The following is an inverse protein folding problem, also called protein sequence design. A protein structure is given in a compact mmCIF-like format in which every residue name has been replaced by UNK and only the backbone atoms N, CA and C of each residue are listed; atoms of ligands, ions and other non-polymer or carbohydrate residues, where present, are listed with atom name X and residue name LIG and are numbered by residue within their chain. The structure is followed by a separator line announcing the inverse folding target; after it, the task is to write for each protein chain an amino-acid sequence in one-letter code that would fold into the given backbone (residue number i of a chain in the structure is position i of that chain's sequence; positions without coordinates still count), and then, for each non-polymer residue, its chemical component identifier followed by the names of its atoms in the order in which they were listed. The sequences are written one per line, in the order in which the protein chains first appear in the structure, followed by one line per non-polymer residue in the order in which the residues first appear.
data_IF_098201404356
#
_entry.id   IF_098201404356
#
_cell.length_a   1.000
_cell.length_b   1.000
_cell.length_c   1.000
_cell.angle_alpha   90.00
_cell.angle_beta   90.00
_cell.angle_gamma   90.00
#
_symmetry.space_group_name_H-M   'P 1'
#
loop_
_entity.id
_entity.type
_entity.pdbx_description
1 polymer ?
#
# COMPACT_ATOMS: atom_id res chain seq x y z
N UNK A 1 0.49 -14.31 18.70
CA UNK A 1 -0.45 -12.70 18.69
C UNK A 1 -0.43 -12.65 17.18
N UNK A 2 -1.67 -11.93 16.96
CA UNK A 2 -1.98 -12.28 15.95
C UNK A 2 -1.47 -10.38 14.37
N UNK A 3 -0.89 -10.09 13.86
CA UNK A 3 -0.10 -9.11 13.16
C UNK A 3 -0.81 -7.80 13.28
N UNK A 4 -2.16 -7.88 13.40
CA UNK A 4 -2.59 -6.42 13.79
C UNK A 4 -2.66 -6.33 15.45
N UNK A 5 -2.36 -6.84 16.25
CA UNK A 5 -1.64 -6.64 17.31
C UNK A 5 -0.30 -6.38 17.80
N UNK A 6 0.39 -6.40 16.32
CA UNK A 6 1.81 -6.08 16.34
C UNK A 6 1.90 -4.13 16.16
N UNK A 7 2.39 -3.34 17.29
CA UNK A 7 2.65 -2.29 17.12
C UNK A 7 3.35 -1.68 15.97
N UNK A 8 4.23 -2.27 15.41
CA UNK A 8 4.88 -2.09 14.42
C UNK A 8 3.62 -2.01 13.00
N UNK A 9 3.10 -2.94 13.28
CA UNK A 9 2.15 -2.73 12.03
C UNK A 9 0.76 -1.65 12.21
N UNK A 10 0.26 -1.49 13.35
CA UNK A 10 -0.44 0.13 13.36
C UNK A 10 0.70 1.19 13.34
N UNK A 11 1.68 1.33 13.07
CA UNK A 11 2.94 2.37 13.02
C UNK A 11 2.57 2.48 11.55
N UNK A 12 2.96 1.22 10.80
CA UNK A 12 2.93 1.48 9.15
C UNK A 12 1.69 1.49 8.55
N UNK A 13 0.56 1.68 9.29
CA UNK A 13 -0.81 2.15 8.86
C UNK A 13 -0.72 3.57 9.26
N UNK A 14 -0.06 3.86 10.04
CA UNK A 14 -0.47 5.65 10.70
C UNK A 14 0.31 6.42 9.56
N UNK A 15 1.75 5.86 9.21
CA UNK A 15 2.62 6.19 8.72
C UNK A 15 1.99 6.23 7.42
N UNK A 16 1.47 5.17 6.26
CA UNK A 16 0.90 5.38 5.17
C UNK A 16 -0.30 6.66 5.46
N UNK A 17 -1.47 6.30 6.32
CA UNK A 17 -2.21 7.83 6.30
C UNK A 17 -1.86 9.03 6.50
N UNK A 18 -0.23 8.98 7.12
CA UNK A 18 0.38 10.01 7.10
C UNK A 18 1.08 10.82 5.52
N UNK A 19 0.97 9.88 4.80
CA UNK A 19 2.29 10.23 3.57
C UNK A 19 3.52 9.83 3.65
N UNK A 20 4.15 9.60 4.78
CA UNK A 20 5.16 8.87 5.17
C UNK A 20 5.59 7.32 4.45
N UNK A 21 5.44 7.37 3.18
CA UNK A 21 5.45 6.24 2.27
C UNK A 21 6.83 5.55 2.34
N UNK A 22 7.93 6.24 2.75
CA UNK A 22 8.97 5.63 2.66
C UNK A 22 9.27 4.27 4.11
N UNK A 23 8.89 5.53 5.28
CA UNK A 23 8.88 5.42 6.64
C UNK A 23 7.81 4.23 6.84
N UNK A 24 6.48 3.74 5.97
CA UNK A 24 5.43 2.73 6.17
C UNK A 24 6.33 1.70 5.35
N UNK A 25 7.24 2.01 4.46
CA UNK A 25 7.35 0.78 3.74
C UNK A 25 8.50 -0.22 4.46
N UNK A 26 9.43 1.19 5.08
CA UNK A 26 10.78 0.57 6.25
C UNK A 26 10.18 -0.42 7.54
N UNK A 27 9.13 0.28 7.95
CA UNK A 27 8.29 -0.28 9.07
C UNK A 27 7.82 -1.76 8.92
N UNK A 28 6.66 -1.79 7.48
CA UNK A 28 6.57 -3.13 6.87
C UNK A 28 7.49 -4.13 6.62
N UNK A 29 8.11 -3.83 6.43
CA UNK A 29 9.36 -4.45 5.88
C UNK A 29 10.04 -5.41 6.71
N UNK A 30 10.79 -4.83 8.01
CA UNK A 30 10.75 -5.86 9.12
C UNK A 30 9.87 -6.79 9.42
N UNK A 31 8.37 -6.52 9.54
CA UNK A 31 7.54 -7.57 9.52
C UNK A 31 7.81 -8.44 8.72
N UNK A 32 7.79 -8.51 7.54
CA UNK A 32 7.91 -8.88 5.89
C UNK A 32 8.92 -9.86 6.32
N UNK A 33 10.03 -9.66 6.43
CA UNK A 33 11.56 -10.32 6.72
C UNK A 33 11.41 -11.38 8.01
N UNK A 34 10.93 -10.81 9.01
CA UNK A 34 9.87 -11.77 10.17
C UNK A 34 9.00 -12.89 10.08
N UNK A 35 8.36 -12.69 8.72
CA UNK A 35 7.08 -13.61 8.70
C UNK A 35 8.08 -14.87 7.40
N UNK A 36 7.45 -15.91 7.66
CA UNK A 36 7.95 -17.30 7.59
C UNK A 36 5.92 -18.16 6.41
N UNK A 37 4.85 -17.77 6.70
CA UNK A 37 3.90 -18.26 6.48
C UNK A 37 3.47 -17.37 5.20
N UNK A 38 1.55 -18.08 4.81
CA UNK A 38 1.31 -17.47 3.49
C UNK A 38 1.17 -15.50 3.88
N UNK A 39 0.84 -15.06 4.57
CA UNK A 39 0.55 -13.61 5.54
C UNK A 39 1.93 -12.85 4.61
N UNK A 40 3.47 -13.35 4.10
CA UNK A 40 4.16 -12.24 3.50
C UNK A 40 3.83 -11.70 2.47
N UNK A 41 2.63 -12.11 1.79
CA UNK A 41 1.96 -11.67 0.41
C UNK A 41 1.56 -10.77 0.42
N UNK A 42 0.33 -10.67 2.02
CA UNK A 42 -0.11 -9.23 2.49
C UNK A 42 0.90 -8.08 2.45
N UNK A 43 1.80 -8.61 3.15
CA UNK A 43 2.85 -7.38 3.41
C UNK A 43 3.95 -6.86 2.42
N UNK A 44 4.26 -7.83 1.41
CA UNK A 44 4.79 -7.34 0.68
C UNK A 44 4.06 -6.85 -0.50
N UNK A 45 2.27 -7.10 -0.34
CA UNK A 45 1.82 -6.11 -1.55
C UNK A 45 1.39 -4.60 -0.76
N UNK A 46 1.33 -4.23 1.13
CA UNK A 46 1.48 -3.01 1.07
C UNK A 46 2.60 -2.32 0.69
N UNK A 47 3.51 -3.08 1.30
CA UNK A 47 4.86 -2.67 1.36
C UNK A 47 5.06 -1.75 -0.26
N UNK A 48 4.76 -2.61 -1.51
CA UNK A 48 4.49 -2.35 -2.46
C UNK A 48 3.58 -1.42 -3.03
N UNK A 49 2.58 -0.68 -2.67
CA UNK A 49 1.85 -0.10 -2.72
C UNK A 49 2.28 1.62 -2.20
N UNK A 50 2.76 1.33 -0.90
CA UNK A 50 3.91 2.33 0.15
C UNK A 50 4.87 2.87 -0.92
N UNK A 51 5.92 1.83 -1.44
CA UNK A 51 6.75 2.32 -2.35
C UNK A 51 6.41 2.70 -3.95
N UNK A 52 4.87 2.84 -4.10
CA UNK A 52 4.80 2.81 -5.66
C UNK A 52 4.24 4.36 -5.41
N UNK A 53 3.76 4.99 -4.00
CA UNK A 53 3.19 6.02 -3.52
C UNK A 53 4.84 7.39 -3.95
N UNK A 54 5.43 6.51 -3.03
CA UNK A 54 7.05 6.68 -2.69
C UNK A 54 7.89 7.48 -3.66
N UNK A 55 7.59 6.10 -4.59
CA UNK A 55 7.94 6.37 -6.35
C UNK A 55 7.51 7.70 -7.20
N UNK A 56 5.82 7.96 -7.02
CA UNK A 56 4.92 9.18 -7.62
C UNK A 56 5.95 10.35 -6.80
N UNK A 57 5.84 10.20 -5.49
CA UNK A 57 6.18 11.86 -4.94
C UNK A 57 7.89 12.22 -5.28
N UNK A 58 8.55 11.15 -5.38
CA UNK A 58 9.64 11.37 -6.53
C UNK A 58 9.97 11.69 -7.96
N UNK A 59 8.65 11.66 -8.42
CA UNK A 59 8.68 12.08 -10.02
C UNK A 59 8.64 10.94 -10.84
N UNK A 60 8.82 9.62 -10.41
CA UNK A 60 8.89 8.73 -11.03
C UNK A 60 7.74 7.66 -11.48
N UNK A 61 6.77 8.20 -11.75
CA UNK A 61 5.67 7.20 -12.34
C UNK A 61 5.06 6.46 -13.14
N UNK A 62 6.48 6.15 -13.66
CA UNK A 62 6.46 4.68 -14.54
C UNK A 62 7.01 3.68 -13.23
N UNK A 63 7.82 4.23 -12.11
CA UNK A 63 7.82 3.27 -11.44
C UNK A 63 6.89 2.35 -10.38
N UNK A 64 5.99 4.07 -9.93
CA UNK A 64 4.79 3.87 -9.58
C UNK A 64 3.76 2.91 -10.06
N UNK A 65 3.51 2.86 -11.27
CA UNK A 65 2.50 1.93 -12.42
C UNK A 65 2.99 0.09 -11.75
N UNK A 66 4.37 0.07 -12.16
CA UNK A 66 5.20 -1.42 -11.85
C UNK A 66 4.70 -1.54 -10.48
N UNK A 67 5.20 -0.97 -9.33
CA UNK A 67 4.84 -1.31 -8.33
C UNK A 67 3.76 -1.66 -7.73
N UNK A 68 2.74 -0.57 -8.04
CA UNK A 68 1.23 -0.64 -7.93
C UNK A 68 0.42 -1.82 -8.51
N UNK A 69 0.97 -2.21 -9.76
CA UNK A 69 0.25 -3.52 -10.47
C UNK A 69 0.51 -4.76 -9.54
N UNK A 70 2.14 -4.73 -9.15
CA UNK A 70 2.30 -6.07 -8.57
C UNK A 70 1.70 -5.93 -7.19
N UNK A 71 1.47 -5.16 -6.46
CA UNK A 71 0.77 -4.46 -5.13
C UNK A 71 -0.87 -5.22 -5.06
N UNK A 72 -1.42 -4.29 -6.19
CA UNK A 72 -2.81 -4.90 -6.54
C UNK A 72 -3.28 -6.00 -6.33
N UNK A 73 -2.45 -6.76 -7.55
CA UNK A 73 -2.09 -7.96 -7.30
C UNK A 73 -2.03 -9.44 -6.34
N UNK A 74 -1.40 -8.76 -5.66
CA UNK A 74 -0.77 -10.01 -4.46
C UNK A 74 -2.06 -9.28 -3.17
N UNK A 75 -2.34 -8.53 -3.25
CA UNK A 75 -3.23 -7.91 -2.17
C UNK A 75 -4.91 -7.85 -2.41
N UNK A 76 -5.22 -8.56 -3.41
CA UNK A 76 -6.46 -9.17 -3.97
C UNK A 76 -7.03 -9.98 -3.15
N UNK A 77 -6.17 -11.16 -3.21
CA UNK A 77 -6.87 -12.49 -2.51
C UNK A 77 -7.51 -12.33 -0.80
N UNK A 78 -6.90 -11.06 -0.42
CA UNK A 78 -7.00 -10.92 1.06
C UNK A 78 -9.01 -9.70 1.18
N UNK A 79 -8.91 -9.31 0.10
CA UNK A 79 -10.86 -8.99 0.39
C UNK A 79 -11.54 -9.57 0.98
N UNK A 80 -12.36 -8.86 1.40
CA UNK A 80 -12.65 -7.47 1.88
C UNK A 80 -12.12 -6.83 2.55
N UNK A 81 -12.05 -7.73 3.65
CA UNK A 81 -10.97 -7.60 4.92
C UNK A 81 -9.96 -8.81 5.41
N UNK A 82 -9.13 -8.05 5.86
CA UNK A 82 -7.70 -9.00 6.33
C UNK A 82 -6.99 -7.82 7.60
N UNK A 83 -6.80 -8.12 8.85
CA UNK A 83 -5.73 -8.10 9.68
C UNK A 83 -6.50 -6.33 10.57
N UNK A 84 -7.71 -6.43 10.10
CA UNK A 84 -8.31 -4.93 10.57
C UNK A 84 -7.83 -3.86 9.59
N UNK A 85 -8.04 -3.86 8.24
CA UNK A 85 -7.82 -3.02 7.27
C UNK A 85 -9.06 -3.60 6.08
N UNK A 86 -9.59 -2.61 5.81
CA UNK A 86 -10.61 -2.57 4.66
C UNK A 86 -10.29 -2.65 3.25
N UNK A 87 -9.54 -4.02 2.92
CA UNK A 87 -8.68 -4.43 1.70
C UNK A 87 -9.42 -4.05 0.63
N UNK A 88 -10.62 -4.17 0.47
CA UNK A 88 -11.47 -3.75 -0.55
C UNK A 88 -11.18 -2.08 -1.15
N UNK A 89 -11.37 -1.30 -0.15
CA UNK A 89 -11.33 0.05 -0.35
C UNK A 89 -10.39 0.68 -0.70
N UNK A 90 -8.90 0.02 -0.01
CA UNK A 90 -7.78 0.06 -0.34
C UNK A 90 -7.52 0.12 -2.40
N UNK A 91 -7.45 -0.89 -2.45
CA UNK A 91 -7.92 -1.86 -3.95
C UNK A 91 -8.66 -1.14 -5.09
N UNK A 92 -10.10 -0.68 -4.56
CA UNK A 92 -10.05 0.51 -5.22
C UNK A 92 -10.12 1.48 -5.08
N UNK A 93 -9.25 2.37 -4.36
CA UNK A 93 -8.83 3.95 -4.45
C UNK A 93 -7.46 3.56 -5.31
N UNK A 94 -6.44 2.17 -5.00
CA UNK A 94 -4.93 2.61 -5.94
C UNK A 94 -5.58 1.98 -7.39
N UNK A 95 -6.34 1.67 -7.36
CA UNK A 95 -6.93 0.76 -8.84
C UNK A 95 -7.40 2.45 -9.60
N UNK A 96 -8.05 2.81 -8.93
CA UNK A 96 -8.36 4.57 -9.15
C UNK A 96 -7.23 5.24 -9.45
N UNK A 97 -6.42 5.33 -8.60
CA UNK A 97 -4.82 6.69 -9.36
C UNK A 97 -4.33 5.41 -9.96
N UNK A 98 -4.03 4.26 -10.28
CA UNK A 98 -3.10 3.30 -11.36
C UNK A 98 -4.09 3.67 -12.73
N UNK A 99 -5.53 3.74 -12.73
CA UNK A 99 -6.05 3.64 -14.41
C UNK A 99 -5.46 5.64 -14.36
N UNK A 100 -6.28 6.69 -13.92
CA UNK A 100 -5.99 7.79 -13.52
C UNK A 100 -4.16 8.37 -14.26
N UNK A 101 -2.94 7.82 -13.39
CA UNK A 101 -1.67 7.30 -14.03
C UNK A 101 -1.82 7.03 -15.37
N UNK A 102 -2.26 5.87 -15.35
CA UNK A 102 -1.95 5.22 -16.92
C UNK A 102 -2.22 6.00 -18.39
N UNK A 103 -3.46 7.12 -17.82
CA UNK A 103 -4.06 7.35 -19.02
C UNK A 103 -3.45 9.15 -19.12
N UNK A 104 -3.00 9.36 -18.52
CA UNK A 104 -1.87 10.56 -18.60
C UNK A 104 -1.20 10.63 -17.26
N UNK A 105 0.21 10.46 -17.55
CA UNK A 105 1.01 10.43 -16.66
C UNK A 105 1.88 11.43 -15.73
N UNK A 106 1.41 12.97 -16.70
CA UNK A 106 2.01 14.37 -16.62
C UNK A 106 1.18 15.33 -15.55
N UNK A 107 0.09 14.66 -16.06
CA UNK A 107 -1.29 15.41 -14.83
C UNK A 107 -1.76 14.40 -14.16
N UNK A 108 -1.68 13.37 -14.17
CA UNK A 108 -1.89 12.77 -12.76
C UNK A 108 -1.33 12.33 -11.68
N UNK A 109 0.14 13.07 -11.84
CA UNK A 109 1.22 13.06 -10.46
C UNK A 109 0.83 14.31 -9.91
N UNK A 110 -0.05 15.28 -10.17
CA UNK A 110 -0.46 16.18 -10.04
C UNK A 110 -1.66 16.34 -8.90
N UNK A 111 -2.08 15.33 -9.31
CA UNK A 111 -4.10 15.07 -9.28
C UNK A 111 -4.18 14.18 -8.69
N UNK A 112 -3.62 13.10 -7.67
CA UNK A 112 -3.75 11.94 -7.12
C UNK A 112 -4.22 12.39 -6.13
N UNK A 113 -5.13 11.78 -5.80
CA UNK A 113 -5.64 12.01 -4.11
C UNK A 113 -4.97 11.47 -2.92
N UNK A 114 -4.95 11.58 -2.03
CA UNK A 114 -4.17 11.04 -1.08
C UNK A 114 -4.71 9.95 -0.60
N UNK A 115 -4.12 8.46 -1.01
CA UNK A 115 -5.13 7.13 -0.42
C UNK A 115 -4.53 7.12 1.51
N UNK A 116 -6.05 6.51 1.74
CA UNK A 116 -5.61 6.22 3.52
C UNK A 116 -5.81 4.70 3.42
N UNK A 117 -5.78 3.90 4.29
CA UNK A 117 -6.00 2.65 4.67
C UNK A 117 -6.88 3.10 6.16
N UNK A 118 -8.02 2.28 5.95
CA UNK A 118 -9.30 2.14 6.52
C UNK A 118 -9.17 1.30 7.40
N UNK A 119 -9.34 1.09 9.02
CA UNK A 119 -9.59 0.26 9.73
C UNK A 119 -11.06 -0.15 10.04
N UNK A 120 -10.92 -0.97 10.17
CA UNK A 120 -12.48 -1.12 10.56
C UNK A 120 -12.97 -1.68 11.64
N UNK A 121 -12.18 -1.32 12.98
CA UNK A 121 -12.98 -1.36 13.98
C UNK A 121 -14.34 -0.28 14.46
#
# INVERSE_FOLDING_TARGET
MEPQDDPRFLKGIDEFNRQLFFECHETLEELWLEERGEDRKFYQAIIQIAAGYYKLQQGVPVGAVKLWRTGLDKLAPYEPFFYGINVESLLHTVRGHLTQLEADPQKAAAAIDTPTIALIC
#
